data_IF_334104431510
#
_entry.id   IF_334104431510
#
_cell.length_a   1.000
_cell.length_b   1.000
_cell.length_c   1.000
_cell.angle_alpha   90.00
_cell.angle_beta   90.00
_cell.angle_gamma   90.00
#
_symmetry.space_group_name_H-M   'P 1'
#
loop_
_entity.id
_entity.type
_entity.pdbx_description
1 polymer ?
#
# COMPACT_ATOMS: atom_id res chain seq x y z
N UNK A 1 3.89 -23.91 30.66
CA UNK A 1 4.41 -22.92 29.83
C UNK A 1 5.32 -24.30 28.86
N UNK A 2 5.74 -25.41 29.23
CA UNK A 2 6.57 -26.28 28.31
C UNK A 2 5.70 -26.73 26.66
N UNK A 3 4.50 -26.62 26.73
CA UNK A 3 3.20 -26.93 25.22
C UNK A 3 3.61 -25.94 24.60
N UNK A 4 3.64 -24.45 24.84
CA UNK A 4 3.56 -23.01 24.27
C UNK A 4 5.02 -23.15 23.38
N UNK A 5 6.27 -23.73 23.99
CA UNK A 5 7.76 -23.35 23.31
C UNK A 5 7.56 -24.33 22.59
N UNK A 6 7.14 -25.91 22.64
CA UNK A 6 7.24 -26.66 21.66
C UNK A 6 6.65 -26.44 20.25
N UNK A 7 5.03 -26.28 20.44
CA UNK A 7 4.27 -25.83 19.50
C UNK A 7 5.05 -24.51 18.65
N UNK A 8 5.43 -23.60 18.88
CA UNK A 8 6.29 -22.48 18.85
C UNK A 8 7.83 -22.90 17.57
N UNK A 9 8.42 -23.77 18.72
CA UNK A 9 10.23 -24.13 17.81
C UNK A 9 9.25 -24.87 16.05
N UNK A 10 8.23 -25.77 16.59
CA UNK A 10 7.33 -26.34 15.65
C UNK A 10 7.14 -25.79 14.64
N UNK A 11 6.39 -24.69 15.07
CA UNK A 11 5.89 -23.70 13.78
C UNK A 11 7.55 -22.63 13.05
N UNK A 12 8.51 -22.49 14.13
CA UNK A 12 9.45 -22.23 13.11
C UNK A 12 10.35 -22.86 12.12
N UNK A 13 10.62 -24.24 12.45
CA UNK A 13 11.06 -25.49 11.98
C UNK A 13 9.92 -25.27 10.44
N UNK A 14 8.86 -25.26 10.91
CA UNK A 14 7.80 -25.64 9.84
C UNK A 14 7.72 -24.84 9.01
N UNK A 15 8.12 -23.39 9.12
CA UNK A 15 7.59 -22.31 8.22
C UNK A 15 8.90 -22.06 7.53
N UNK A 16 10.28 -22.33 8.49
CA UNK A 16 11.94 -22.11 7.81
C UNK A 16 12.90 -22.97 7.46
N UNK A 17 12.56 -24.18 7.59
CA UNK A 17 13.05 -25.22 7.20
C UNK A 17 12.80 -25.63 5.66
N UNK A 18 13.27 -26.27 4.87
CA UNK A 18 13.73 -26.94 3.77
C UNK A 18 13.87 -28.10 4.23
N UNK A 19 12.83 -29.48 3.35
CA UNK A 19 13.64 -30.61 3.90
C UNK A 19 14.96 -31.11 3.80
N UNK A 20 15.78 -30.34 2.84
CA UNK A 20 17.21 -30.76 2.95
C UNK A 20 17.91 -30.12 4.14
N UNK A 21 17.19 -28.40 4.39
CA UNK A 21 18.40 -28.16 5.74
C UNK A 21 17.96 -29.33 6.99
N UNK A 22 16.02 -29.64 6.78
CA UNK A 22 15.94 -30.45 7.76
C UNK A 22 17.02 -31.91 8.19
N UNK A 23 18.07 -32.71 7.13
CA UNK A 23 18.00 -33.08 7.16
C UNK A 23 19.69 -32.79 7.41
N UNK A 24 20.49 -31.85 7.35
CA UNK A 24 21.92 -31.24 8.10
C UNK A 24 21.53 -31.11 9.03
N UNK A 25 20.34 -30.40 9.36
CA UNK A 25 20.05 -30.22 10.93
C UNK A 25 20.06 -31.66 11.50
N UNK A 26 19.29 -32.62 11.03
CA UNK A 26 19.45 -33.64 11.37
C UNK A 26 21.19 -34.42 11.60
N UNK A 27 21.30 -34.19 10.51
CA UNK A 27 22.67 -34.88 10.69
C UNK A 27 23.73 -34.48 11.87
N UNK A 28 23.96 -33.13 11.85
CA UNK A 28 24.56 -31.87 12.88
C UNK A 28 24.48 -32.41 14.09
N UNK A 29 22.85 -33.14 14.63
CA UNK A 29 22.52 -33.40 15.71
C UNK A 29 22.70 -34.97 16.35
N UNK A 30 23.23 -35.64 15.24
CA UNK A 30 23.59 -36.92 15.41
C UNK A 30 22.28 -38.00 15.57
N UNK A 31 21.25 -37.61 14.70
CA UNK A 31 20.20 -38.11 14.75
C UNK A 31 19.96 -38.65 13.35
N UNK A 32 19.72 -40.10 12.87
CA UNK A 32 19.19 -40.66 11.38
C UNK A 32 18.21 -40.20 10.81
N UNK A 33 17.90 -39.61 9.95
CA UNK A 33 16.71 -38.48 9.35
C UNK A 33 15.73 -39.76 9.35
N UNK A 34 15.85 -40.84 8.75
CA UNK A 34 15.14 -42.02 8.98
C UNK A 34 14.60 -42.54 9.83
N UNK A 35 14.96 -42.41 11.43
CA UNK A 35 14.56 -43.12 12.28
C UNK A 35 13.25 -41.51 12.75
N UNK A 36 12.76 -40.37 12.58
CA UNK A 36 11.85 -39.94 12.55
C UNK A 36 10.56 -40.08 12.19
N UNK A 37 9.60 -40.65 13.10
CA UNK A 37 8.62 -40.59 12.20
C UNK A 37 7.40 -39.51 11.12
N UNK A 38 7.01 -40.92 10.19
CA UNK A 38 6.09 -40.24 9.15
C UNK A 38 7.02 -39.59 7.91
N UNK A 39 6.14 -39.56 6.93
CA UNK A 39 6.42 -39.21 5.60
C UNK A 39 6.99 -37.59 5.04
N UNK A 40 6.15 -36.67 6.12
CA UNK A 40 6.26 -35.55 5.62
C UNK A 40 7.03 -34.76 6.29
N UNK A 41 7.53 -33.74 5.98
CA UNK A 41 8.15 -32.70 6.58
C UNK A 41 7.68 -32.59 8.02
N UNK A 42 6.21 -31.97 7.80
CA UNK A 42 5.84 -32.04 9.07
C UNK A 42 5.73 -32.56 10.22
N UNK A 43 5.23 -33.92 9.94
CA UNK A 43 5.67 -35.10 10.36
C UNK A 43 7.11 -35.34 11.14
N UNK A 44 8.04 -35.07 10.48
CA UNK A 44 9.47 -35.24 10.46
C UNK A 44 9.94 -33.98 11.85
N UNK A 45 9.73 -33.30 11.38
CA UNK A 45 9.60 -31.89 12.46
C UNK A 45 8.57 -31.69 13.97
N UNK A 46 7.98 -32.67 13.89
CA UNK A 46 7.01 -32.85 15.28
C UNK A 46 7.72 -33.72 16.20
N UNK A 47 8.27 -35.16 14.73
CA UNK A 47 8.52 -36.50 15.79
C UNK A 47 10.07 -35.54 16.31
N UNK A 48 10.91 -34.64 15.55
CA UNK A 48 12.18 -33.97 16.04
C UNK A 48 11.91 -33.44 17.47
N UNK A 49 11.04 -32.50 17.33
CA UNK A 49 10.90 -31.48 18.90
C UNK A 49 10.00 -32.31 19.43
N UNK A 50 9.44 -33.82 19.53
CA UNK A 50 9.27 -34.47 20.66
C UNK A 50 10.66 -35.08 21.23
N UNK A 51 11.58 -35.60 20.17
CA UNK A 51 12.83 -36.43 20.59
C UNK A 51 13.58 -34.89 21.38
N UNK A 52 13.43 -33.82 21.22
CA UNK A 52 14.01 -33.32 22.40
C UNK A 52 13.06 -32.31 23.25
N UNK A 53 11.81 -32.58 23.49
CA UNK A 53 11.23 -32.80 25.07
C UNK A 53 11.65 -33.57 25.80
N UNK A 54 12.39 -35.21 25.61
CA UNK A 54 12.89 -36.01 26.63
C UNK A 54 13.98 -35.86 26.54
N UNK A 55 14.44 -36.45 28.52
CA UNK A 55 15.64 -36.26 28.74
C UNK A 55 16.22 -37.48 28.16
N UNK A 56 17.45 -37.15 27.49
CA UNK A 56 18.59 -36.50 27.94
C UNK A 56 18.39 -34.84 27.06
N UNK A 57 18.11 -35.01 26.11
CA UNK A 57 18.51 -33.74 25.02
C UNK A 57 17.11 -32.62 25.67
N UNK A 58 17.23 -31.22 25.44
CA UNK A 58 16.74 -30.18 25.26
C UNK A 58 16.08 -29.57 24.21
N UNK A 59 14.96 -28.70 24.58
CA UNK A 59 14.62 -28.29 23.06
C UNK A 59 15.44 -26.89 22.98
N UNK A 60 16.38 -26.05 24.10
CA UNK A 60 17.53 -25.34 23.59
C UNK A 60 19.05 -25.61 23.07
N UNK A 61 19.35 -26.75 22.89
CA UNK A 61 20.09 -27.60 22.07
C UNK A 61 19.84 -27.81 20.78
N UNK A 62 18.05 -27.95 20.38
CA UNK A 62 17.51 -27.98 19.15
C UNK A 62 17.80 -26.43 18.99
N UNK A 63 17.12 -25.43 19.07
CA UNK A 63 17.53 -24.23 19.03
C UNK A 63 18.67 -23.41 18.81
N UNK A 64 19.68 -24.16 19.30
CA UNK A 64 21.32 -23.30 19.36
C UNK A 64 21.84 -24.15 17.90
N UNK A 65 21.47 -25.33 17.88
CA UNK A 65 21.46 -25.78 16.52
C UNK A 65 21.30 -25.20 15.35
N UNK A 66 19.58 -25.10 15.05
CA UNK A 66 18.94 -23.93 14.45
C UNK A 66 19.59 -22.80 14.16
N UNK A 67 20.12 -22.13 15.14
CA UNK A 67 20.49 -20.74 15.16
C UNK A 67 22.17 -20.64 14.35
N UNK A 68 22.75 -21.68 14.71
CA UNK A 68 24.12 -21.92 14.09
C UNK A 68 23.86 -22.10 12.48
N UNK A 69 22.80 -23.03 11.86
CA UNK A 69 22.18 -22.97 10.35
C UNK A 69 21.65 -21.64 9.96
N UNK A 70 21.02 -21.23 10.32
CA UNK A 70 20.29 -19.52 10.32
C UNK A 70 20.56 -18.73 11.64
N UNK A 71 21.78 -18.30 11.73
CA UNK A 71 21.64 -17.38 12.44
C UNK A 71 21.08 -15.96 12.52
N UNK A 72 20.84 -15.61 11.12
CA UNK A 72 19.63 -14.44 10.68
C UNK A 72 18.16 -14.76 11.52
N UNK A 73 17.69 -15.86 11.73
CA UNK A 73 16.01 -15.85 12.30
C UNK A 73 16.08 -15.89 13.73
N UNK A 74 15.19 -15.40 14.40
CA UNK A 74 14.63 -14.98 15.55
C UNK A 74 13.89 -16.23 16.28
N UNK A 75 14.44 -17.52 16.97
CA UNK A 75 14.28 -18.38 17.62
C UNK A 75 13.86 -18.85 18.45
N UNK A 76 14.17 -17.29 19.45
CA UNK A 76 13.18 -16.84 20.60
C UNK A 76 11.84 -16.39 20.73
N UNK A 77 11.18 -16.59 19.84
CA UNK A 77 9.73 -17.01 19.51
C UNK A 77 8.29 -16.77 19.85
N UNK A 78 8.74 -15.70 18.37
CA UNK A 78 7.49 -14.84 17.97
C UNK A 78 7.65 -15.63 16.56
N UNK A 79 6.95 -16.31 16.23
CA UNK A 79 6.56 -17.13 14.54
C UNK A 79 6.63 -15.78 13.75
N UNK A 80 7.48 -16.47 12.74
CA UNK A 80 7.99 -14.91 11.79
C UNK A 80 6.31 -15.39 11.10
N UNK A 81 5.22 -15.47 11.82
CA UNK A 81 4.17 -14.31 10.61
C UNK A 81 4.44 -13.33 10.86
N UNK A 82 5.73 -13.04 9.72
CA UNK A 82 5.21 -11.39 9.49
C UNK A 82 3.47 -11.19 9.61
N UNK A 83 3.24 -10.58 10.43
CA UNK A 83 2.26 -10.33 10.95
C UNK A 83 1.21 -10.12 9.60
N UNK A 84 0.77 -11.11 8.93
CA UNK A 84 -0.76 -10.68 7.69
C UNK A 84 -0.89 -9.14 8.05
N UNK A 85 -1.21 -8.52 8.95
CA UNK A 85 -0.87 -7.60 9.45
C UNK A 85 0.24 -6.08 8.81
N UNK A 86 1.13 -6.50 9.51
CA UNK A 86 2.79 -5.94 8.90
C UNK A 86 2.67 -5.91 7.27
N UNK A 87 1.95 -6.78 6.82
CA UNK A 87 2.72 -6.71 5.02
C UNK A 87 1.01 -5.93 4.63
N UNK A 88 0.15 -5.56 5.46
CA UNK A 88 -0.66 -4.93 4.68
C UNK A 88 -0.74 -3.55 5.14
N UNK A 89 0.23 -3.11 5.99
CA UNK A 89 0.37 -1.45 6.15
C UNK A 89 1.81 -1.34 5.15
N UNK A 90 2.44 -2.22 5.04
CA UNK A 90 3.50 -1.62 4.13
C UNK A 90 3.22 -1.82 2.79
N UNK A 91 2.12 -2.69 2.23
CA UNK A 91 1.73 -2.24 1.34
C UNK A 91 0.79 -1.35 0.93
N UNK A 92 0.17 -1.04 2.03
CA UNK A 92 -0.79 0.47 1.99
C UNK A 92 0.07 1.73 1.76
N UNK A 93 1.39 1.45 2.64
CA UNK A 93 2.28 2.94 2.44
C UNK A 93 2.89 2.59 1.02
N UNK A 94 3.54 1.83 0.45
CA UNK A 94 3.57 1.69 -0.81
C UNK A 94 2.84 2.25 -1.99
N UNK A 95 1.93 1.93 -1.85
CA UNK A 95 0.74 2.43 -2.41
C UNK A 95 -0.09 3.45 -2.82
N UNK A 96 0.31 4.23 -1.59
CA UNK A 96 0.49 5.80 -1.41
C UNK A 96 1.77 6.27 -2.04
N UNK A 97 3.24 6.17 -1.36
CA UNK A 97 4.34 6.60 -1.35
C UNK A 97 4.89 6.39 -2.82
N UNK A 98 4.70 5.64 -3.63
CA UNK A 98 5.31 5.35 -5.19
C UNK A 98 4.00 5.00 -6.26
N UNK A 99 4.34 5.88 -7.15
CA UNK A 99 3.27 5.87 -8.45
C UNK A 99 3.24 4.90 -9.27
N UNK A 100 2.91 4.13 -10.50
CA UNK A 100 3.28 3.18 -11.19
C UNK A 100 4.44 2.87 -11.64
N UNK A 101 5.13 3.83 -12.05
CA UNK A 101 6.10 3.80 -12.36
C UNK A 101 7.42 3.90 -11.78
N UNK A 102 7.44 4.19 -10.53
CA UNK A 102 7.62 4.31 -9.46
C UNK A 102 8.40 3.08 -8.72
N UNK A 103 7.14 2.34 -8.56
CA UNK A 103 6.79 0.86 -8.24
C UNK A 103 7.38 0.12 -8.71
N UNK A 104 7.73 0.04 -10.54
CA UNK A 104 8.45 -0.53 -11.33
C UNK A 104 9.71 -0.15 -11.65
N UNK A 105 10.78 0.97 -11.13
CA UNK A 105 11.48 0.92 -10.78
C UNK A 105 11.78 0.49 -9.65
N UNK A 106 11.12 0.39 -8.40
CA UNK A 106 11.54 -0.16 -7.67
C UNK A 106 11.58 -1.81 -7.50
N UNK A 107 11.02 -2.46 -8.07
CA UNK A 107 10.96 -3.73 -8.80
C UNK A 107 11.80 -4.18 -9.26
N UNK A 108 12.50 -3.02 -10.24
CA UNK A 108 13.59 -3.20 -11.18
C UNK A 108 14.84 -2.87 -9.88
N UNK A 109 14.90 -2.30 -9.19
CA UNK A 109 15.98 -2.28 -8.14
C UNK A 109 16.18 -3.44 -7.47
N UNK A 110 14.84 -4.19 -6.82
CA UNK A 110 15.00 -5.89 -6.17
C UNK A 110 15.19 -6.55 -6.98
N UNK A 111 15.77 -6.41 -8.78
CA UNK A 111 16.31 -7.68 -9.07
C UNK A 111 14.91 -8.67 -9.68
N UNK A 112 13.77 -7.92 -9.81
CA UNK A 112 12.08 -8.63 -9.93
C UNK A 112 11.64 -8.10 -11.18
N UNK A 113 11.58 -8.62 -12.13
CA UNK A 113 10.71 -8.23 -13.05
C UNK A 113 9.33 -7.63 -13.43
N UNK A 114 8.77 -6.50 -12.87
CA UNK A 114 7.07 -6.09 -12.81
C UNK A 114 6.31 -7.15 -13.64
N UNK A 115 6.91 -7.47 -14.32
CA UNK A 115 5.51 -8.34 -15.66
C UNK A 115 5.16 -9.75 -14.61
N UNK A 116 6.25 -10.27 -14.50
CA UNK A 116 6.53 -11.71 -13.67
C UNK A 116 5.75 -11.70 -12.71
N UNK A 117 5.00 -10.60 -11.94
CA UNK A 117 4.45 -10.65 -10.38
C UNK A 117 2.40 -10.75 -11.32
N UNK A 118 1.70 -11.62 -10.56
CA UNK A 118 0.83 -12.14 -10.92
C UNK A 118 -0.58 -10.78 -10.37
N UNK A 119 -1.35 -11.20 -11.10
CA UNK A 119 -2.78 -10.09 -11.23
C UNK A 119 -2.77 -8.71 -11.89
N UNK A 120 -3.77 -7.88 -11.38
CA UNK A 120 -4.03 -6.54 -12.54
C UNK A 120 -2.84 -5.56 -11.73
N UNK A 121 -2.48 -4.42 -12.20
CA UNK A 121 -2.14 -3.13 -11.05
C UNK A 121 -2.23 -3.02 -9.94
N UNK A 122 -3.17 -3.18 -9.52
CA UNK A 122 -3.40 -2.62 -8.22
C UNK A 122 -3.53 -3.77 -7.15
N UNK A 123 -3.33 -5.20 -7.92
CA UNK A 123 -2.74 -6.34 -7.14
C UNK A 123 -1.38 -6.98 -6.91
N UNK A 124 -0.24 -5.87 -7.84
CA UNK A 124 1.10 -6.04 -7.92
C UNK A 124 1.70 -5.84 -6.90
N UNK A 125 1.62 -4.97 -5.83
CA UNK A 125 1.81 -4.59 -5.01
C UNK A 125 1.85 -5.57 -3.56
N UNK A 126 0.26 -6.40 -3.17
CA UNK A 126 0.59 -7.40 -2.92
C UNK A 126 1.40 -8.95 -3.21
N UNK A 127 1.34 -8.98 -4.61
CA UNK A 127 2.07 -10.09 -5.43
C UNK A 127 3.46 -9.79 -5.16
N UNK A 128 3.96 -8.73 -5.14
CA UNK A 128 5.48 -8.57 -4.80
C UNK A 128 5.83 -9.04 -3.25
N UNK A 129 4.61 -8.41 -2.60
CA UNK A 129 5.15 -8.91 -0.81
C UNK A 129 5.27 -10.28 -0.87
N UNK A 130 3.82 -10.47 -1.33
CA UNK A 130 3.97 -12.47 -0.89
C UNK A 130 5.31 -12.89 -1.95
N UNK A 131 5.96 -12.29 -2.85
CA UNK A 131 7.05 -12.88 -3.57
C UNK A 131 8.01 -12.74 -2.41
N UNK A 132 8.38 -11.59 -1.89
CA UNK A 132 9.43 -11.17 -0.88
C UNK A 132 9.90 -11.81 0.14
N UNK A 133 8.16 -12.03 0.66
CA UNK A 133 8.05 -13.14 2.09
C UNK A 133 8.93 -14.25 1.76
N UNK A 134 8.23 -15.10 0.72
CA UNK A 134 8.51 -16.15 0.12
C UNK A 134 9.96 -16.14 0.40
N UNK A 135 10.65 -15.11 -0.80
CA UNK A 135 11.95 -15.08 -0.63
C UNK A 135 13.16 -14.05 0.81
N UNK A 136 12.65 -14.39 1.96
CA UNK A 136 12.68 -13.70 2.78
C UNK A 136 13.61 -12.39 2.71
N UNK A 137 13.05 -11.50 1.60
CA UNK A 137 13.92 -10.29 0.74
C UNK A 137 13.03 -8.98 1.57
N UNK A 138 12.19 -9.12 2.53
CA UNK A 138 10.54 -8.35 2.46
C UNK A 138 11.92 -6.46 3.52
N UNK A 139 12.78 -7.23 3.80
CA UNK A 139 13.94 -6.33 4.80
C UNK A 139 14.56 -5.63 4.18
N UNK A 140 14.92 -5.71 2.55
CA UNK A 140 15.59 -5.26 1.93
C UNK A 140 14.83 -4.28 1.12
N UNK A 141 13.45 -4.88 0.74
CA UNK A 141 12.62 -3.78 0.26
C UNK A 141 11.98 -2.54 1.04
N UNK A 142 11.96 -2.66 2.53
CA UNK A 142 12.05 -2.17 3.54
C UNK A 142 13.21 -0.63 3.59
N UNK A 143 14.65 -1.46 3.46
CA UNK A 143 15.75 -0.33 3.47
C UNK A 143 16.03 0.00 1.90
N UNK A 144 15.30 -0.02 1.15
CA UNK A 144 15.13 0.25 -0.24
C UNK A 144 13.95 1.38 -0.54
N UNK A 145 12.76 1.66 0.14
CA UNK A 145 11.84 2.23 0.67
C UNK A 145 11.97 3.24 1.47
N UNK A 146 13.17 2.82 2.39
CA UNK A 146 13.74 3.64 3.36
C UNK A 146 14.82 5.38 2.75
N UNK A 147 15.65 4.18 2.09
CA UNK A 147 16.47 5.16 0.94
C UNK A 147 15.49 6.00 0.04
N UNK A 148 14.38 5.28 -0.63
CA UNK A 148 14.02 6.40 -1.47
C UNK A 148 13.02 7.50 -1.09
N UNK A 149 12.30 6.97 0.29
CA UNK A 149 11.35 7.71 1.05
C UNK A 149 11.84 7.54 2.40
N UNK A 150 13.09 8.74 2.79
CA UNK A 150 13.51 8.90 3.79
C UNK A 150 12.73 9.32 5.54
N UNK A 151 11.73 10.06 4.75
CA UNK A 151 10.63 10.83 5.59
C UNK A 151 9.52 10.05 5.61
N UNK A 152 9.44 9.01 5.55
CA UNK A 152 8.26 7.98 6.15
C UNK A 152 9.28 6.74 7.07
N UNK A 153 8.64 6.14 7.96
CA UNK A 153 8.63 5.25 8.98
C UNK A 153 8.36 3.77 8.06
N UNK A 154 9.53 3.21 7.25
CA UNK A 154 9.20 2.14 6.96
C UNK A 154 9.10 0.32 8.09
N UNK A 155 9.05 0.89 8.88
CA UNK A 155 9.79 -0.23 10.26
C UNK A 155 8.35 -0.42 11.47
N UNK A 156 7.43 1.17 11.24
CA UNK A 156 6.50 1.26 11.77
C UNK A 156 5.16 0.26 12.15
N UNK A 157 5.11 -0.98 13.01
CA UNK A 157 3.49 -1.24 12.45
C UNK A 157 2.38 -0.86 12.98
N UNK A 158 2.58 0.73 12.97
CA UNK A 158 0.98 1.64 13.51
C UNK A 158 0.55 1.69 12.30
N UNK A 159 -1.03 1.60 12.03
CA UNK A 159 -1.60 2.24 11.27
C UNK A 159 -1.39 3.51 10.55
N UNK A 160 -0.90 2.98 9.15
CA UNK A 160 -0.35 3.85 8.00
C UNK A 160 -1.61 5.00 7.84
N UNK A 161 -1.61 6.08 8.63
CA UNK A 161 -2.72 7.41 8.54
C UNK A 161 -1.91 8.15 7.21
N UNK A 162 -2.99 7.84 6.32
CA UNK A 162 -2.24 8.89 4.86
C UNK A 162 -2.37 10.38 5.66
N UNK A 163 -0.96 11.25 5.51
CA UNK A 163 -0.65 12.50 6.21
C UNK A 163 -1.67 13.48 5.49
N UNK A 164 -2.25 13.20 4.27
CA UNK A 164 -3.19 14.24 3.43
C UNK A 164 -4.62 13.39 2.85
N UNK A 165 -5.47 13.60 3.15
CA UNK A 165 -7.03 12.52 2.89
C UNK A 165 -6.96 13.34 1.56
N UNK A 166 -7.73 12.76 0.85
CA UNK A 166 -7.72 12.86 -0.34
C UNK A 166 -8.88 14.03 -0.88
N UNK A 167 -9.71 14.20 0.20
CA UNK A 167 -10.77 15.05 0.08
C UNK A 167 -9.87 17.03 0.04
N UNK A 168 -8.68 16.95 1.24
CA UNK A 168 -7.60 18.19 1.06
C UNK A 168 -6.87 17.88 -0.16
N UNK A 169 -6.56 17.07 -0.63
CA UNK A 169 -5.15 17.27 -1.63
C UNK A 169 -6.31 17.59 -2.49
N UNK A 170 -7.73 17.06 -2.78
CA UNK A 170 -8.29 17.68 -4.24
C UNK A 170 -8.92 19.32 -3.73
N UNK A 171 -9.08 20.09 -2.85
CA UNK A 171 -9.22 21.03 -1.93
C UNK A 171 -8.28 22.00 -2.33
N UNK A 172 -7.47 21.85 -1.75
CA UNK A 172 -5.65 22.34 -2.54
C UNK A 172 -5.52 22.35 -4.08
N UNK A 173 -5.28 21.17 -4.76
CA UNK A 173 -5.49 20.99 -5.72
C UNK A 173 -6.44 22.29 -6.58
N UNK A 174 -7.30 22.57 -6.28
CA UNK A 174 -8.31 23.12 -7.15
C UNK A 174 -7.88 24.43 -6.93
N UNK A 175 -7.96 25.26 -5.31
CA UNK A 175 -7.02 26.39 -5.09
C UNK A 175 -6.45 26.87 -5.87
N UNK A 176 -4.71 25.51 -6.21
CA UNK A 176 -4.37 25.92 -6.98
C UNK A 176 -4.25 26.40 -8.92
N UNK A 177 -4.95 24.92 -9.29
CA UNK A 177 -5.46 25.96 -10.69
C UNK A 177 -6.15 27.04 -10.57
N UNK A 178 -6.68 27.57 -9.53
CA UNK A 178 -7.56 28.38 -9.64
C UNK A 178 -6.63 29.96 -9.67
N UNK A 179 -5.56 30.22 -8.88
CA UNK A 179 -5.07 30.54 -8.70
C UNK A 179 -3.50 30.93 -9.53
N UNK A 180 -2.76 29.93 -9.87
CA UNK A 180 -1.97 30.11 -10.46
C UNK A 180 -2.07 29.25 -12.24
N UNK A 181 -1.52 29.71 -13.09
CA UNK A 181 -1.45 29.51 -14.29
C UNK A 181 -0.34 28.40 -14.75
N UNK A 182 -0.71 27.35 -15.69
CA UNK A 182 0.63 26.58 -16.11
C UNK A 182 2.38 26.87 -15.76
N UNK A 183 2.45 27.89 -16.44
CA UNK A 183 3.75 28.73 -16.00
C UNK A 183 4.36 29.22 -14.71
N UNK A 184 3.31 29.23 -13.91
CA UNK A 184 4.00 29.32 -12.79
C UNK A 184 4.74 27.80 -12.10
N UNK A 185 3.53 26.93 -12.37
CA UNK A 185 3.14 25.72 -11.97
C UNK A 185 4.65 24.95 -12.68
N UNK A 186 5.11 25.34 -13.52
CA UNK A 186 6.70 25.17 -14.03
C UNK A 186 7.57 25.47 -13.46
N UNK A 187 7.49 26.95 -12.85
CA UNK A 187 8.52 27.63 -12.12
C UNK A 187 8.41 27.18 -10.55
N UNK A 188 7.32 26.77 -9.91
CA UNK A 188 7.48 26.01 -8.51
C UNK A 188 7.40 24.74 -8.64
N UNK A 189 7.78 23.80 -9.91
CA UNK A 189 8.93 22.93 -10.21
C UNK A 189 9.88 22.95 -10.08
N UNK A 190 10.75 23.86 -10.93
CA UNK A 190 12.50 24.41 -10.83
C UNK A 190 12.51 24.81 -9.29
N UNK A 191 11.78 25.41 -8.65
CA UNK A 191 12.09 25.60 -7.35
C UNK A 191 12.28 24.37 -6.34
N UNK A 192 11.31 23.68 -6.67
CA UNK A 192 11.38 22.41 -5.66
C UNK A 192 12.20 21.23 -5.95
N UNK A 193 12.67 21.59 -7.28
CA UNK A 193 13.58 20.77 -7.61
C UNK A 193 13.27 19.51 -7.88
N UNK A 194 11.81 19.61 -8.75
CA UNK A 194 10.91 18.91 -9.59
C UNK A 194 11.05 18.53 -11.36
N UNK A 195 11.61 17.71 -11.36
CA UNK A 195 11.63 17.81 -13.35
C UNK A 195 9.91 17.19 -13.52
N UNK A 196 9.37 18.87 -13.92
CA UNK A 196 8.67 18.82 -14.70
C UNK A 196 7.59 17.81 -16.06
N UNK A 197 8.78 17.67 -17.02
CA UNK A 197 8.58 16.58 -17.85
C UNK A 197 8.32 15.28 -17.00
N UNK A 198 8.77 14.80 -16.36
CA UNK A 198 8.88 13.61 -15.83
C UNK A 198 7.81 13.26 -14.39
N UNK A 199 6.56 14.81 -14.25
CA UNK A 199 5.41 14.25 -13.94
C UNK A 199 4.06 13.58 -14.26
N UNK A 200 3.47 11.94 -14.41
CA UNK A 200 2.49 12.00 -15.62
C UNK A 200 1.61 12.70 -15.67
N UNK A 201 1.57 12.92 -16.95
CA UNK A 201 -0.01 13.74 -17.76
C UNK A 201 0.14 15.09 -17.68
N UNK A 202 1.54 15.23 -17.61
CA UNK A 202 1.94 16.86 -17.28
C UNK A 202 1.62 17.54 -18.93
N UNK A 203 1.09 17.11 -19.97
CA UNK A 203 1.19 17.32 -21.57
C UNK A 203 -0.06 17.37 -21.51
N UNK A 204 -1.11 17.06 -20.37
CA UNK A 204 -2.75 17.48 -20.82
C UNK A 204 -3.08 18.05 -19.53
N UNK A 205 -2.38 18.86 -19.42
CA UNK A 205 -2.83 20.13 -18.16
C UNK A 205 -2.71 19.88 -16.64
N UNK A 206 -2.79 18.30 -16.58
CA UNK A 206 -2.61 17.62 -15.13
C UNK A 206 -1.30 18.32 -14.67
N UNK A 207 -0.57 19.22 -14.38
CA UNK A 207 0.83 19.45 -14.27
C UNK A 207 0.65 19.79 -12.28
N UNK A 208 -0.21 20.62 -12.25
CA UNK A 208 -0.64 21.40 -10.60
C UNK A 208 -1.17 19.85 -10.12
N UNK A 209 -2.13 19.36 -10.58
CA UNK A 209 -2.57 17.53 -9.79
C UNK A 209 -1.50 17.20 -9.79
N UNK A 210 -0.17 16.20 -10.84
CA UNK A 210 0.45 15.73 -10.26
C UNK A 210 1.68 16.47 -9.37
N UNK A 211 1.67 17.67 -9.70
CA UNK A 211 2.87 17.91 -8.64
C UNK A 211 2.90 17.96 -6.97
N UNK A 212 1.09 18.38 -6.62
CA UNK A 212 0.37 18.60 -5.43
C UNK A 212 0.60 16.76 -5.33
N UNK A 213 0.15 16.00 -5.81
CA UNK A 213 0.45 13.95 -5.79
C UNK A 213 2.24 13.74 -5.36
N UNK A 214 2.88 13.96 -6.46
CA UNK A 214 4.31 13.97 -6.29
C UNK A 214 5.06 14.82 -4.94
N UNK A 215 4.63 15.60 -4.47
CA UNK A 215 5.38 16.22 -2.80
C UNK A 215 4.40 15.84 -1.69
N UNK A 216 2.81 15.03 -1.95
CA UNK A 216 2.36 14.43 -1.16
C UNK A 216 2.98 13.21 -0.91
N UNK A 217 3.28 12.35 -2.14
CA UNK A 217 4.11 11.70 -1.44
C UNK A 217 5.49 11.26 -0.78
N UNK A 218 5.78 12.30 -1.36
CA UNK A 218 7.50 12.24 -0.66
C UNK A 218 7.38 13.63 0.99
N UNK A 219 6.37 13.78 1.34
CA UNK A 219 6.00 14.42 2.65
C UNK A 219 6.80 15.92 2.07
N UNK A 220 6.50 16.44 1.75
CA UNK A 220 7.17 18.14 0.72
C UNK A 220 6.00 18.90 0.70
N UNK A 221 4.78 18.70 0.67
CA UNK A 221 4.07 19.41 0.23
C UNK A 221 3.92 20.79 1.28
N UNK A 222 4.59 20.97 2.12
CA UNK A 222 4.55 22.33 2.90
C UNK A 222 5.69 22.99 2.26
N UNK A 223 6.78 22.44 1.70
CA UNK A 223 7.56 23.13 0.74
C UNK A 223 6.70 24.48 -0.64
N UNK A 224 5.69 23.69 -1.15
CA UNK A 224 4.95 23.98 -2.06
C UNK A 224 3.81 25.02 -1.38
N UNK A 225 3.20 24.65 -0.19
CA UNK A 225 2.36 25.75 0.22
C UNK A 225 3.05 26.87 0.95
N UNK A 226 4.43 26.87 1.32
CA UNK A 226 5.51 28.39 1.67
C UNK A 226 5.43 29.35 0.17
N UNK A 227 5.79 28.44 -0.74
CA UNK A 227 5.56 29.06 -2.29
C UNK A 227 5.10 29.94 -2.70
N UNK A 228 3.42 29.04 -2.20
CA UNK A 228 2.19 29.29 -2.60
C UNK A 228 2.09 30.81 -1.18
N UNK A 229 1.92 30.71 -0.16
CA UNK A 229 1.46 31.82 0.44
C UNK A 229 3.01 33.09 0.32
N UNK A 230 3.79 32.60 0.21
CA UNK A 230 4.96 33.60 -0.61
C UNK A 230 4.08 34.69 -2.10
N UNK A 231 3.41 33.71 -2.88
CA UNK A 231 3.03 34.92 -4.07
C UNK A 231 2.03 35.14 -4.12
N UNK A 232 0.88 34.22 -3.00
CA UNK A 232 -0.44 34.57 -2.51
C UNK A 232 -0.79 34.94 -1.20
N UNK A 233 -0.25 35.91 -0.59
CA UNK A 233 -0.64 35.61 0.98
C UNK A 233 -1.68 35.97 1.77
N UNK A 234 -2.80 36.06 0.65
CA UNK A 234 -4.42 36.31 1.24
C UNK A 234 -4.94 34.66 1.19
N UNK A 235 -4.65 33.50 0.50
CA UNK A 235 -5.39 32.67 0.48
C UNK A 235 -4.82 31.79 2.34
N UNK A 236 -5.92 31.27 2.65
CA UNK A 236 -5.65 30.34 3.28
C UNK A 236 -4.81 28.58 3.29
N UNK A 237 -3.74 28.90 2.79
CA UNK A 237 -3.03 27.25 1.65
C UNK A 237 -2.64 26.44 2.72
N UNK A 238 -2.36 26.90 3.78
CA UNK A 238 -2.48 25.67 5.08
C UNK A 238 -3.83 24.86 5.74
N UNK A 239 -4.51 25.67 5.75
CA UNK A 239 -6.08 25.38 6.21
C UNK A 239 -6.77 24.44 4.87
N UNK A 240 -6.04 24.71 3.90
CA UNK A 240 -6.78 23.25 3.08
C UNK A 240 -5.62 21.70 3.10
N UNK A 241 -4.82 22.11 3.97
CA UNK A 241 -4.28 20.61 3.97
C UNK A 241 -4.44 20.11 5.52
N UNK A 242 -4.85 21.10 6.45
CA UNK A 242 -5.19 20.40 8.01
C UNK A 242 -6.14 19.14 7.89
N UNK A 243 -5.82 18.31 8.46
CA UNK A 243 -6.87 17.48 8.93
C UNK A 243 -8.34 18.06 9.18
N UNK A 244 -9.38 17.94 8.82
CA UNK A 244 -10.26 18.59 10.02
C UNK A 244 -11.01 17.99 10.84
N UNK A 245 -9.86 17.92 11.95
CA UNK A 245 -10.18 17.42 12.92
C UNK A 245 -11.19 17.58 14.04
N UNK A 246 -12.30 18.43 13.52
CA UNK A 246 -14.13 18.65 13.82
C UNK A 246 -14.22 17.12 13.60
N UNK A 247 -15.55 16.88 14.13
CA UNK A 247 -15.97 15.15 14.48
C UNK A 247 -16.72 15.88 13.37
N UNK A 248 -16.10 14.86 11.75
CA UNK A 248 -16.84 14.82 10.59
C UNK A 248 -18.45 15.33 11.09
N UNK A 249 -18.74 16.63 10.68
CA UNK A 249 -19.86 17.90 11.33
C UNK A 249 -20.65 16.65 10.51
N UNK A 250 -21.73 15.92 11.05
CA UNK A 250 -22.56 15.16 10.20
C UNK A 250 -23.41 16.47 9.58
N UNK A 251 -23.02 16.42 8.65
CA UNK A 251 -23.86 17.14 7.44
C UNK A 251 -24.59 15.96 7.00
N UNK A 252 -25.76 16.12 7.56
CA UNK A 252 -26.25 14.91 8.29
C UNK A 252 -26.67 13.72 7.07
N UNK A 253 -26.47 13.19 7.34
CA UNK A 253 -26.07 11.41 6.36
C UNK A 253 -27.97 12.03 5.54
N UNK A 254 -27.72 11.94 4.37
CA UNK A 254 -28.82 12.15 3.54
C UNK A 254 -29.68 11.13 3.70
N UNK A 255 -30.94 11.34 4.31
CA UNK A 255 -31.80 11.13 4.73
C UNK A 255 -31.77 9.54 3.65
N UNK A 256 -31.45 8.55 3.43
CA UNK A 256 -31.27 7.52 2.37
C UNK A 256 -30.83 8.18 1.03
N UNK A 257 -29.47 8.64 0.63
CA UNK A 257 -29.14 8.60 -0.10
C UNK A 257 -29.97 8.15 -1.70
N UNK A 258 -30.61 8.94 -2.45
CA UNK A 258 -31.76 8.10 -3.63
C UNK A 258 -30.78 7.54 -4.83
N UNK A 259 -30.54 6.46 -4.31
CA UNK A 259 -29.53 6.15 -5.30
C UNK A 259 -30.06 5.44 -5.97
N UNK A 260 -31.34 5.12 -6.77
CA UNK A 260 -32.33 4.94 -7.23
C UNK A 260 -32.27 6.03 -8.37
N UNK A 261 -32.67 7.25 -7.72
CA UNK A 261 -33.05 8.94 -8.68
C UNK A 261 -31.32 8.87 -8.96
N UNK A 262 -30.36 9.02 -8.19
CA UNK A 262 -29.09 8.66 -9.06
C UNK A 262 -28.83 7.77 -9.82
N UNK A 263 -28.99 6.36 -9.86
CA UNK A 263 -28.89 5.80 -10.97
C UNK A 263 -29.86 5.91 -12.19
N UNK A 264 -31.35 6.35 -12.45
CA UNK A 264 -31.87 6.90 -13.54
C UNK A 264 -31.22 8.23 -14.02
N UNK A 265 -30.76 9.27 -13.38
CA UNK A 265 -29.95 10.50 -14.31
C UNK A 265 -28.52 9.83 -14.91
N UNK A 266 -27.90 8.98 -14.29
CA UNK A 266 -26.62 7.85 -14.86
C UNK A 266 -27.15 7.31 -16.10
N UNK A 267 -27.99 6.68 -15.88
CA UNK A 267 -28.60 5.72 -17.24
C UNK A 267 -28.77 7.67 -18.28
N UNK A 268 -29.35 8.23 -18.01
CA UNK A 268 -29.33 9.14 -19.33
C UNK A 268 -28.89 9.65 -19.52
N UNK A 269 -26.96 9.87 -19.13
CA UNK A 269 -25.72 10.60 -19.35
C UNK A 269 -25.91 9.70 -20.88
N UNK A 270 -25.25 10.24 -21.98
CA UNK A 270 -24.04 10.40 -23.07
C UNK A 270 -22.60 9.84 -22.06
N UNK A 271 -21.83 9.27 -23.32
CA UNK A 271 -20.32 8.30 -23.02
C UNK A 271 -19.63 10.06 -22.76
N UNK A 272 -20.12 11.09 -23.39
CA UNK A 272 -19.22 12.83 -22.74
C UNK A 272 -19.27 12.96 -21.46
N UNK A 273 -21.16 13.16 -21.18
CA UNK A 273 -21.36 13.55 -19.60
C UNK A 273 -20.60 12.41 -18.77
N UNK A 274 -20.54 11.22 -18.85
CA UNK A 274 -20.18 10.32 -18.28
C UNK A 274 -18.76 10.39 -18.30
N UNK A 275 -17.57 11.17 -19.20
CA UNK A 275 -16.47 11.20 -19.21
C UNK A 275 -15.97 12.65 -17.99
N UNK A 276 -16.88 13.96 -18.47
CA UNK A 276 -16.65 14.59 -17.41
C UNK A 276 -16.93 14.41 -16.18
N UNK A 277 -18.11 13.78 -16.10
CA UNK A 277 -18.62 13.24 -14.72
C UNK A 277 -17.63 12.45 -13.58
N UNK A 278 -16.72 11.88 -14.49
CA UNK A 278 -15.51 10.75 -13.92
C UNK A 278 -14.58 12.21 -13.85
N UNK A 279 -14.14 12.93 -14.73
CA UNK A 279 -13.16 13.88 -14.35
C UNK A 279 -13.39 14.65 -13.14
N UNK A 280 -14.63 14.96 -12.98
CA UNK A 280 -15.10 16.00 -11.84
C UNK A 280 -14.87 15.38 -10.61
N UNK A 281 -15.34 13.78 -10.98
CA UNK A 281 -14.78 13.05 -9.33
C UNK A 281 -13.63 12.33 -9.19
N UNK A 282 -12.91 12.99 -9.84
CA UNK A 282 -11.33 12.39 -10.03
C UNK A 282 -10.85 11.37 -10.41
N UNK A 283 -11.83 10.43 -11.22
CA UNK A 283 -11.74 9.14 -11.91
C UNK A 283 -11.24 9.33 -12.86
N UNK A 284 -10.03 8.36 -13.58
CA UNK A 284 -10.22 8.41 -15.22
C UNK A 284 -11.60 7.60 -15.58
N UNK A 285 -11.73 7.81 -16.39
CA UNK A 285 -12.63 6.89 -17.21
C UNK A 285 -12.70 6.09 -17.99
N UNK A 286 -11.26 6.08 -18.16
CA UNK A 286 -10.85 4.50 -18.74
C UNK A 286 -10.57 3.36 -17.71
N UNK A 287 -10.15 4.02 -16.29
CA UNK A 287 -10.13 2.87 -14.93
C UNK A 287 -11.19 2.20 -14.61
N UNK A 288 -12.73 2.76 -15.06
CA UNK A 288 -13.44 1.95 -14.52
C UNK A 288 -13.86 0.64 -15.72
N UNK A 289 -13.47 -0.05 -15.17
CA UNK A 289 -13.75 -1.51 -15.93
C UNK A 289 -15.00 -2.23 -15.78
N UNK A 290 -15.31 -2.62 -17.37
CA UNK A 290 -16.81 -3.44 -17.19
C UNK A 290 -17.45 -2.99 -18.25
N UNK A 291 -18.72 -3.50 -18.54
CA UNK A 291 -19.51 -3.04 -19.94
C UNK A 291 -20.63 -2.46 -19.78
N UNK A 292 -20.86 -1.83 -18.37
CA UNK A 292 -21.40 -0.56 -17.96
C UNK A 292 -20.85 -0.02 -17.04
N UNK A 293 -20.40 0.96 -17.45
CA UNK A 293 -19.19 2.16 -17.15
C UNK A 293 -20.37 2.86 -16.22
N UNK A 294 -21.46 3.13 -15.92
CA UNK A 294 -22.74 3.85 -14.94
C UNK A 294 -22.38 2.66 -14.03
N UNK A 295 -22.92 1.63 -13.62
CA UNK A 295 -22.70 0.68 -12.68
C UNK A 295 -21.63 0.68 -12.27
N UNK A 296 -20.52 0.67 -12.95
CA UNK A 296 -19.22 0.37 -12.18
C UNK A 296 -18.68 1.90 -11.36
N UNK A 297 -18.94 2.91 -11.78
CA UNK A 297 -18.69 4.02 -11.25
C UNK A 297 -19.25 4.07 -10.05
N UNK A 298 -20.48 3.07 -9.96
CA UNK A 298 -21.44 3.51 -8.25
C UNK A 298 -20.38 2.58 -7.79
N UNK A 299 -20.32 1.36 -8.54
CA UNK A 299 -19.50 0.43 -7.05
C UNK A 299 -17.85 0.96 -7.23
N UNK A 300 -17.38 1.84 -8.01
CA UNK A 300 -16.01 2.01 -7.81
C UNK A 300 -16.39 3.20 -6.36
N UNK A 301 -17.16 4.19 -6.30
CA UNK A 301 -17.42 5.45 -5.12
C UNK A 301 -17.96 4.31 -3.86
N UNK A 302 -18.82 3.58 -4.28
CA UNK A 302 -19.35 2.71 -3.20
C UNK A 302 -18.08 2.06 -2.40
N UNK A 303 -17.29 1.37 -2.90
CA UNK A 303 -15.69 1.21 -2.13
C UNK A 303 -14.86 1.73 -1.68
N UNK A 304 -15.38 3.12 -1.64
CA UNK A 304 -14.19 4.08 -1.14
C UNK A 304 -15.04 4.82 -0.28
N UNK A 305 -16.42 4.68 -0.07
CA UNK A 305 -17.19 5.31 0.66
C UNK A 305 -17.63 6.50 0.08
N UNK A 306 -17.68 6.77 -1.15
CA UNK A 306 -17.80 8.48 -1.85
C UNK A 306 -18.87 8.68 -2.52
N UNK A 307 -20.14 7.54 -1.98
CA UNK A 307 -21.24 7.73 -2.63
C UNK A 307 -21.96 8.94 -2.73
N UNK A 308 -21.86 9.64 -1.69
CA UNK A 308 -22.38 10.98 -1.51
C UNK A 308 -21.69 12.06 -2.62
N UNK A 309 -20.55 12.31 -2.83
CA UNK A 309 -19.97 13.23 -3.68
C UNK A 309 -20.75 12.82 -5.52
N UNK A 310 -21.06 11.15 -5.41
CA UNK A 310 -21.44 10.71 -6.75
C UNK A 310 -22.57 11.41 -6.70
N UNK A 311 -23.47 11.60 -5.91
CA UNK A 311 -25.12 11.90 -5.93
C UNK A 311 -24.79 13.48 -6.25
N UNK A 312 -23.97 14.17 -5.69
CA UNK A 312 -23.79 15.92 -5.60
C UNK A 312 -23.96 15.80 -6.98
N UNK A 313 -22.58 15.22 -7.81
CA UNK A 313 -22.11 15.69 -8.86
C UNK A 313 -22.96 15.21 -9.88
N UNK A 314 -23.63 14.18 -9.72
CA UNK A 314 -24.99 13.78 -10.52
C UNK A 314 -26.21 15.00 -10.44
N UNK A 315 -26.59 15.47 -9.39
CA UNK A 315 -26.87 16.41 -9.09
C UNK A 315 -26.88 18.06 -9.83
N UNK A 316 -25.49 18.08 -9.71
CA UNK A 316 -25.06 19.36 -10.38
C UNK A 316 -24.88 19.08 -11.93
N UNK A 317 -24.95 18.37 -12.73
CA UNK A 317 -25.13 18.01 -14.12
C UNK A 317 -25.66 18.86 -14.55
N UNK A 318 -25.63 19.70 -15.47
CA UNK A 318 -26.27 20.81 -16.48
C UNK A 318 -27.46 19.53 -17.22
N UNK A 319 -28.80 19.44 -17.58
CA UNK A 319 -29.57 19.28 -17.78
C UNK A 319 -29.57 19.14 -19.57
N UNK A 320 -28.60 19.63 -20.13
CA UNK A 320 -28.12 20.01 -21.86
C UNK A 320 -26.97 19.24 -22.12
N UNK A 321 -26.30 17.78 -20.92
CA UNK A 321 -24.80 17.71 -21.36
C UNK A 321 -25.09 16.52 -21.85
#
# INVERSE_FOLDING_TARGET
>A
MKVTEMERVTAVLESQLSLNELRVLCFDLGIPFETLQGDTKKAKISSLVALFNEPPRTLNQLVESCSKLHPELDWSGEPVRTKLADLRFLSQRMKYCFNKNEFRDLCLELGIDYEDLAGPDNAKNRELLVFLTKKRRVDELRQLCSRLRPNYDWYSEDTFKEPYPLENLAAFKQELYDSFDEEKIRQFCQKLDVDYKRLPFWEQGGGARELVLYLARRNRLEELVSLCHEQRPGIPWHDLLSPQDGPATAVGMPKSVDLERTRQKLAQLNENSLRTLCLHLGIHYEDVTGNDKRYEIIEFMRRRDRLADLVEAVENLPDDV
#
